data_IF_935195927928
#
_entry.id   IF_935195927928
#
_cell.length_a   1.000
_cell.length_b   1.000
_cell.length_c   1.000
_cell.angle_alpha   90.00
_cell.angle_beta   90.00
_cell.angle_gamma   90.00
#
_symmetry.space_group_name_H-M   'P 1'
#
loop_
_entity.id
_entity.type
_entity.pdbx_description
1 polymer ?
#
# COMPACT_ATOMS: atom_id res chain seq x y z
N UNK A 1 3.17 -3.42 20.78
CA UNK A 1 3.05 -4.85 20.78
C UNK A 1 4.15 -5.57 19.49
N UNK A 2 4.51 -6.11 20.20
CA UNK A 2 6.01 -7.04 19.31
C UNK A 2 4.96 -7.36 17.72
N UNK A 3 6.25 -6.58 16.56
CA UNK A 3 6.00 -7.47 15.37
C UNK A 3 6.70 -7.96 14.75
N UNK A 4 7.07 -9.29 14.56
CA UNK A 4 7.75 -9.79 13.54
C UNK A 4 8.18 -9.66 12.49
N UNK A 5 7.80 -8.78 11.73
CA UNK A 5 7.85 -8.06 10.09
C UNK A 5 6.92 -7.15 9.83
N UNK A 6 7.37 -6.05 8.87
CA UNK A 6 6.78 -4.84 8.41
C UNK A 6 7.09 -5.26 7.03
N UNK A 7 5.53 -5.00 6.38
CA UNK A 7 4.95 -4.48 5.13
C UNK A 7 4.41 -3.04 4.67
N UNK A 8 5.39 -2.65 3.65
CA UNK A 8 4.42 -1.20 3.70
C UNK A 8 4.31 -1.26 2.26
N UNK A 9 3.12 -0.93 1.79
CA UNK A 9 2.27 -0.60 0.12
C UNK A 9 2.45 0.53 -0.23
N UNK A 10 2.59 0.98 -1.34
CA UNK A 10 1.77 2.35 -1.62
C UNK A 10 1.57 2.05 -3.53
N UNK A 11 0.10 3.16 -3.80
CA UNK A 11 0.14 3.27 -5.09
C UNK A 11 0.81 3.73 -6.29
N UNK A 12 1.49 5.03 -5.44
CA UNK A 12 2.06 6.55 -6.05
C UNK A 12 3.30 6.19 -5.49
N UNK A 13 3.76 6.12 -4.27
CA UNK A 13 5.06 6.01 -3.60
C UNK A 13 5.05 7.51 -3.30
N UNK A 14 7.03 7.94 -3.31
CA UNK A 14 6.94 8.91 -2.90
C UNK A 14 6.79 10.43 -4.15
N UNK A 15 5.89 10.67 -4.66
CA UNK A 15 5.55 11.33 -5.88
C UNK A 15 6.03 12.76 -5.32
N UNK A 16 6.31 13.17 -4.26
CA UNK A 16 6.98 14.91 -4.23
C UNK A 16 8.23 15.01 -4.00
N UNK A 17 8.75 13.62 -3.87
CA UNK A 17 10.46 13.63 -3.86
C UNK A 17 10.67 13.37 -5.16
N UNK A 18 9.92 12.54 -6.13
CA UNK A 18 10.14 12.19 -7.08
C UNK A 18 9.87 12.89 -8.22
N UNK A 19 8.62 14.24 -8.18
CA UNK A 19 8.58 15.12 -8.92
C UNK A 19 9.51 16.44 -9.14
N UNK A 20 10.33 16.73 -7.22
CA UNK A 20 11.38 17.71 -7.24
C UNK A 20 12.56 16.94 -8.36
N UNK A 21 13.11 16.34 -7.85
CA UNK A 21 13.85 14.91 -8.32
C UNK A 21 13.75 15.44 -10.21
N UNK A 22 13.08 14.97 -10.95
CA UNK A 22 11.97 15.19 -12.08
C UNK A 22 12.29 16.94 -12.33
N UNK A 23 11.82 17.42 -11.68
CA UNK A 23 12.00 19.53 -12.08
C UNK A 23 13.07 19.53 -11.75
N UNK A 24 14.43 18.99 -11.34
CA UNK A 24 15.50 19.62 -10.94
C UNK A 24 16.72 18.90 -12.24
N UNK A 25 15.74 17.80 -13.17
CA UNK A 25 16.45 17.12 -14.41
C UNK A 25 16.07 18.10 -15.32
N UNK A 26 15.11 18.36 -15.32
CA UNK A 26 14.44 19.30 -16.59
C UNK A 26 14.84 20.75 -16.65
N UNK A 27 14.96 21.58 -15.61
CA UNK A 27 15.68 22.42 -15.68
C UNK A 27 17.23 22.39 -15.65
N UNK A 28 18.01 21.20 -15.79
CA UNK A 28 19.14 21.27 -15.66
C UNK A 28 19.92 21.63 -14.54
N UNK A 29 19.92 21.43 -13.34
CA UNK A 29 20.37 21.75 -12.10
C UNK A 29 20.64 20.46 -11.28
N UNK A 30 21.52 20.49 -10.37
CA UNK A 30 21.79 19.31 -9.63
C UNK A 30 20.58 18.82 -8.70
N UNK A 31 20.52 17.48 -8.55
CA UNK A 31 18.89 16.83 -7.82
C UNK A 31 19.93 17.42 -6.10
N UNK A 32 18.89 17.66 -5.38
CA UNK A 32 18.86 17.27 -3.86
C UNK A 32 19.35 15.81 -3.23
N UNK A 33 20.07 15.79 -2.82
CA UNK A 33 20.68 14.24 -2.09
C UNK A 33 19.45 13.81 -1.38
N UNK A 34 18.96 15.09 -0.60
CA UNK A 34 17.82 14.32 0.05
C UNK A 34 16.20 13.63 -0.52
N UNK A 35 16.19 14.66 -2.14
CA UNK A 35 14.86 14.73 -2.52
C UNK A 35 15.58 12.88 -3.18
N UNK A 36 16.18 12.90 -3.89
CA UNK A 36 17.07 11.60 -4.52
C UNK A 36 16.71 10.42 -3.36
N UNK A 37 17.23 10.57 -1.98
CA UNK A 37 17.44 9.33 -1.25
C UNK A 37 15.67 9.37 -0.33
N UNK A 38 14.99 10.07 -0.70
CA UNK A 38 13.01 9.94 -0.01
C UNK A 38 12.97 9.64 -1.32
N UNK A 39 12.84 9.60 -2.48
CA UNK A 39 12.13 9.35 -3.79
C UNK A 39 12.00 7.60 -4.10
N UNK A 40 12.67 6.93 -3.09
CA UNK A 40 12.22 5.71 -2.96
C UNK A 40 11.38 5.01 -2.83
N UNK A 41 10.98 3.80 -3.30
CA UNK A 41 9.16 3.48 -2.95
C UNK A 41 9.79 2.84 -1.27
N UNK A 42 10.81 2.31 -0.58
CA UNK A 42 10.50 2.09 0.51
C UNK A 42 11.41 2.83 1.69
N UNK A 43 11.25 4.27 1.32
CA UNK A 43 11.73 5.42 2.18
C UNK A 43 10.63 5.15 3.30
N UNK A 44 9.12 4.91 2.83
CA UNK A 44 8.47 4.52 4.37
C UNK A 44 8.79 3.79 5.52
N UNK A 45 9.17 2.47 4.59
CA UNK A 45 9.34 1.13 5.61
C UNK A 45 11.01 1.19 6.03
N UNK A 46 11.74 2.02 5.54
CA UNK A 46 13.26 2.36 5.80
C UNK A 46 12.87 3.40 7.26
N UNK A 47 12.04 4.39 6.89
CA UNK A 47 12.02 5.52 8.06
C UNK A 47 11.71 5.04 9.55
N UNK A 48 10.46 3.77 8.98
CA UNK A 48 9.63 2.76 10.09
C UNK A 48 10.73 2.26 10.90
N UNK A 49 11.78 1.45 10.38
CA UNK A 49 12.63 0.50 11.19
C UNK A 49 13.43 1.57 11.81
N UNK A 50 14.22 2.40 10.91
CA UNK A 50 15.31 3.25 11.83
C UNK A 50 14.35 4.16 13.47
N UNK A 51 13.05 4.69 12.73
CA UNK A 51 12.54 5.49 13.64
C UNK A 51 12.57 4.91 14.92
N UNK A 52 11.69 3.47 14.83
CA UNK A 52 11.41 2.32 15.55
C UNK A 52 12.43 1.76 16.50
N UNK A 53 13.31 2.01 15.68
CA UNK A 53 14.71 0.91 15.97
C UNK A 53 14.71 -0.99 16.62
N UNK A 54 13.68 -1.25 15.60
CA UNK A 54 13.22 -2.66 15.20
C UNK A 54 14.30 -3.18 14.32
N UNK A 55 14.99 -4.14 14.22
CA UNK A 55 16.10 -4.74 13.46
C UNK A 55 14.71 -6.75 12.52
N UNK A 56 13.86 -6.06 12.04
CA UNK A 56 12.72 -7.10 11.79
C UNK A 56 13.14 -6.90 10.47
N UNK A 57 12.49 -7.90 9.29
CA UNK A 57 12.63 -8.28 8.02
C UNK A 57 11.12 -6.77 7.38
N UNK A 58 11.68 -6.39 6.37
CA UNK A 58 10.87 -5.21 6.02
C UNK A 58 10.83 -5.45 4.85
N UNK A 59 9.59 -5.02 4.02
CA UNK A 59 9.42 -5.24 2.78
C UNK A 59 8.52 -3.89 2.27
N UNK A 60 8.62 -3.71 0.87
CA UNK A 60 7.89 -2.59 0.25
C UNK A 60 7.19 -2.89 -0.85
N UNK A 61 5.94 -3.04 -1.08
CA UNK A 61 5.34 -3.38 -2.29
C UNK A 61 4.50 -2.20 -2.99
N UNK A 62 4.37 -2.25 -4.59
CA UNK A 62 4.07 -1.55 -5.78
C UNK A 62 3.20 -2.37 -6.40
N UNK A 63 2.16 -2.36 -7.04
CA UNK A 63 1.52 -2.76 -7.59
C UNK A 63 -0.17 -2.45 -8.32
N UNK A 64 0.13 -0.72 -8.06
CA UNK A 64 -0.67 0.46 -8.34
C UNK A 64 -2.30 -0.02 -7.57
N UNK A 65 -3.27 0.35 -8.35
CA UNK A 65 -4.38 -0.04 -7.10
C UNK A 65 -4.82 -1.07 -6.27
N UNK A 66 -3.61 -2.56 -6.65
CA UNK A 66 -3.77 -3.92 -6.39
C UNK A 66 -2.50 -3.94 -5.18
N UNK A 67 -2.06 -2.72 -4.79
CA UNK A 67 -0.72 -2.58 -3.68
C UNK A 67 -1.16 -3.55 -2.67
N UNK A 68 -1.75 -2.54 -1.65
CA UNK A 68 -2.19 -3.00 -0.78
C UNK A 68 -2.95 -4.87 -0.41
N UNK A 69 -3.49 -5.41 -1.44
CA UNK A 69 -3.79 -6.62 -1.38
C UNK A 69 -2.31 -7.67 -1.84
N UNK A 70 -1.82 -7.07 -2.93
CA UNK A 70 -0.47 -7.88 -3.07
C UNK A 70 0.26 -7.50 -1.51
N UNK A 71 -0.24 -6.54 -0.84
CA UNK A 71 0.91 -6.87 0.46
C UNK A 71 0.33 -7.94 1.68
N UNK A 72 -0.96 -7.68 1.58
CA UNK A 72 -1.74 -8.95 2.23
C UNK A 72 -1.05 -10.12 1.91
N UNK A 73 -1.19 -10.27 0.61
CA UNK A 73 -0.92 -11.85 0.05
C UNK A 73 0.71 -12.08 0.18
N UNK A 74 1.86 -10.80 0.21
CA UNK A 74 3.19 -11.32 0.87
C UNK A 74 3.19 -11.37 2.38
N UNK A 75 2.16 -11.05 3.14
CA UNK A 75 1.77 -10.94 4.42
C UNK A 75 1.50 -12.41 5.08
N UNK A 76 0.58 -13.26 4.61
CA UNK A 76 0.22 -14.15 4.18
C UNK A 76 0.98 -15.38 3.98
N UNK A 77 1.69 -15.56 3.40
CA UNK A 77 3.08 -16.18 2.73
C UNK A 77 4.53 -15.99 3.92
N UNK A 78 4.46 -14.77 4.20
CA UNK A 78 5.19 -14.85 5.86
C UNK A 78 4.65 -15.88 7.31
N UNK A 79 3.30 -15.26 7.14
CA UNK A 79 2.63 -16.21 8.00
C UNK A 79 2.70 -17.83 8.02
N UNK A 80 2.63 -17.92 6.74
CA UNK A 80 2.79 -19.43 6.43
C UNK A 80 4.18 -20.05 6.88
N UNK A 81 4.95 -19.03 6.47
CA UNK A 81 6.54 -19.28 6.54
C UNK A 81 6.95 -19.29 8.04
N UNK A 82 5.73 -18.94 9.03
CA UNK A 82 6.57 -19.16 10.68
C UNK A 82 6.15 -17.81 11.38
N UNK A 83 6.16 -16.41 10.65
CA UNK A 83 6.01 -15.57 11.47
C UNK A 83 4.87 -15.32 12.17
N UNK A 84 4.73 -14.53 13.08
CA UNK A 84 3.60 -14.69 13.77
C UNK A 84 2.76 -13.46 13.80
N UNK A 85 3.13 -12.38 13.73
CA UNK A 85 2.51 -10.98 13.76
C UNK A 85 2.94 -10.23 12.88
N UNK A 86 2.76 -9.82 11.94
CA UNK A 86 3.16 -8.82 10.61
C UNK A 86 2.56 -7.74 10.20
N UNK A 87 3.21 -6.06 10.48
CA UNK A 87 2.40 -4.82 10.36
C UNK A 87 2.33 -4.49 8.48
N UNK A 88 1.20 -4.48 8.27
CA UNK A 88 1.00 -4.34 7.02
C UNK A 88 0.46 -2.65 7.20
N UNK A 89 1.15 -1.65 6.30
CA UNK A 89 0.95 -0.13 6.50
C UNK A 89 0.80 0.03 4.53
N UNK A 90 -0.58 0.63 4.30
CA UNK A 90 -0.67 1.39 2.56
C UNK A 90 -1.05 2.62 3.31
N UNK A 91 0.01 3.26 2.19
CA UNK A 91 0.03 5.03 2.55
C UNK A 91 0.22 5.43 0.92
N UNK A 92 -0.26 6.85 0.86
CA UNK A 92 0.12 7.47 -0.45
C UNK A 92 -0.05 9.02 0.37
N UNK A 93 1.00 9.27 -0.05
CA UNK A 93 1.28 10.51 0.36
C UNK A 93 0.40 11.64 -1.04
N UNK A 94 0.79 13.50 -0.74
CA UNK A 94 -0.09 14.19 -1.35
C UNK A 94 0.44 14.28 -2.69
N UNK A 95 -0.48 14.26 -3.67
CA UNK A 95 -0.20 14.06 -5.16
C UNK A 95 0.11 15.68 -5.94
N UNK A 96 1.90 16.28 -5.96
CA UNK A 96 2.20 17.23 -6.51
C UNK A 96 1.07 18.08 -7.14
N UNK A 97 0.70 19.30 -7.38
CA UNK A 97 -0.14 19.83 -8.29
C UNK A 97 -0.01 19.37 -10.18
N UNK A 98 1.17 19.49 -10.45
CA UNK A 98 1.20 18.96 -11.62
C UNK A 98 0.59 17.56 -12.31
N UNK A 99 0.60 16.72 -11.35
CA UNK A 99 -0.41 15.31 -11.59
C UNK A 99 -1.50 15.21 -11.31
N UNK A 100 -2.56 16.46 -10.34
CA UNK A 100 -3.80 16.56 -10.38
C UNK A 100 -4.85 16.23 -11.11
N UNK A 101 -3.85 16.91 -12.78
CA UNK A 101 -4.94 16.72 -13.91
C UNK A 101 -5.17 15.85 -14.60
N UNK A 102 -4.12 14.51 -14.45
CA UNK A 102 -3.99 13.49 -14.51
C UNK A 102 -4.89 12.45 -13.82
N UNK A 103 -5.05 12.54 -12.67
CA UNK A 103 -5.78 11.63 -11.91
C UNK A 103 -7.18 11.72 -12.22
N UNK A 104 -7.57 10.15 -12.39
CA UNK A 104 -8.75 9.49 -12.50
C UNK A 104 -9.76 10.36 -11.18
N UNK A 105 -10.97 10.54 -11.51
CA UNK A 105 -11.61 11.22 -10.70
C UNK A 105 -11.71 10.58 -8.98
N UNK A 106 -11.55 9.32 -8.81
CA UNK A 106 -11.92 8.18 -7.88
C UNK A 106 -10.76 8.52 -7.10
N UNK A 107 -9.42 9.24 -8.00
CA UNK A 107 -8.32 9.26 -6.93
C UNK A 107 -8.53 10.14 -5.92
N UNK A 108 -7.54 9.86 -4.51
CA UNK A 108 -7.74 11.03 -3.76
C UNK A 108 -6.58 11.87 -3.79
N UNK A 109 -6.98 13.04 -3.59
CA UNK A 109 -5.96 13.94 -3.57
C UNK A 109 -5.38 14.54 -2.31
N UNK A 110 -5.67 13.69 -1.27
CA UNK A 110 -4.73 14.11 -0.13
C UNK A 110 -4.58 12.87 0.25
N UNK A 111 -3.34 12.84 1.32
CA UNK A 111 -2.64 11.78 1.73
C UNK A 111 -3.36 10.87 2.94
N UNK A 112 -3.11 9.52 2.69
CA UNK A 112 -3.59 8.64 3.51
C UNK A 112 -3.31 7.35 3.83
N UNK A 113 -2.89 6.99 5.31
CA UNK A 113 -2.58 6.05 5.49
C UNK A 113 -3.79 4.81 6.33
N UNK A 114 -3.31 3.32 6.08
CA UNK A 114 -4.04 2.49 6.40
C UNK A 114 -3.47 1.53 7.13
N UNK A 115 -3.18 1.10 8.53
CA UNK A 115 -2.10 0.20 9.11
C UNK A 115 -3.26 -0.90 9.65
N UNK A 116 -2.73 -2.27 9.63
CA UNK A 116 -3.17 -3.65 9.65
C UNK A 116 -2.35 -4.66 10.79
N UNK A 117 -2.38 -4.86 11.71
CA UNK A 117 -1.42 -5.98 11.86
C UNK A 117 -2.04 -7.20 11.98
N UNK A 118 -1.75 -8.73 11.53
CA UNK A 118 -2.49 -9.45 10.66
C UNK A 118 -1.63 -10.42 11.51
N UNK A 119 -2.22 -11.65 11.98
CA UNK A 119 -1.85 -13.00 12.61
C UNK A 119 -2.40 -14.31 11.67
N UNK A 120 -2.04 -15.23 11.86
CA UNK A 120 -2.35 -16.53 11.67
C UNK A 120 -4.15 -16.59 12.57
N UNK A 121 -5.12 -17.09 11.34
CA UNK A 121 -6.15 -17.00 12.20
C UNK A 121 -7.25 -17.34 10.74
N UNK A 122 -8.47 -18.18 11.26
CA UNK A 122 -9.73 -17.94 10.23
C UNK A 122 -10.80 -17.07 10.29
N UNK A 123 -10.61 -15.82 10.52
CA UNK A 123 -11.62 -14.93 10.71
C UNK A 123 -12.21 -14.85 9.52
N UNK A 124 -11.10 -14.35 8.40
CA UNK A 124 -11.11 -13.97 7.01
C UNK A 124 -10.35 -15.26 6.29
N UNK A 125 -11.36 -15.16 5.14
CA UNK A 125 -11.08 -15.90 3.86
C UNK A 125 -10.60 -15.02 2.31
N UNK A 126 -9.83 -14.99 1.61
CA UNK A 126 -9.49 -14.20 0.07
C UNK A 126 -9.29 -15.10 -0.44
N UNK A 127 -10.13 -14.80 -1.49
CA UNK A 127 -10.20 -15.28 -2.88
C UNK A 127 -9.50 -14.02 -4.21
N UNK A 128 -9.12 -14.59 -5.53
CA UNK A 128 -8.95 -13.59 -6.31
C UNK A 128 -9.96 -14.21 -7.68
N UNK A 129 -9.76 -13.62 -8.05
CA UNK A 129 -10.40 -13.48 -9.81
C UNK A 129 -10.40 -12.40 -10.61
N UNK A 130 -9.17 -12.98 -11.68
CA UNK A 130 -8.80 -11.88 -12.99
C UNK A 130 -10.10 -11.43 -13.49
N UNK A 131 -10.07 -9.83 -13.81
CA UNK A 131 -10.80 -9.35 -14.48
C UNK A 131 -11.04 -9.88 -15.89
N UNK A 132 -11.68 -9.19 -16.78
CA UNK A 132 -11.94 -9.79 -17.57
C UNK A 132 -11.32 -8.07 -18.84
N UNK A 133 -11.54 -7.16 -18.43
CA UNK A 133 -11.25 -5.96 -18.85
C UNK A 133 -10.27 -4.91 -17.40
N UNK A 134 -9.30 -3.83 -17.63
CA UNK A 134 -8.84 -3.67 -16.53
C UNK A 134 -10.14 -2.55 -16.05
N UNK A 135 -9.96 -2.32 -14.49
CA UNK A 135 -10.69 -1.19 -14.00
C UNK A 135 -10.67 0.03 -13.92
N UNK A 136 -11.28 0.89 -14.41
CA UNK A 136 -11.05 2.36 -14.50
C UNK A 136 -11.57 2.31 -12.68
N UNK A 137 -12.02 2.34 -11.91
CA UNK A 137 -11.75 2.53 -10.37
C UNK A 137 -10.64 2.70 -10.14
N UNK A 138 -10.57 4.20 -9.38
CA UNK A 138 -9.36 4.01 -8.67
C UNK A 138 -9.03 4.70 -7.08
N UNK A 139 -10.55 4.39 -6.70
CA UNK A 139 -10.33 4.65 -5.40
C UNK A 139 -9.41 3.28 -4.55
N UNK A 140 -8.37 4.07 -3.76
CA UNK A 140 -7.89 2.96 -2.52
C UNK A 140 -8.58 1.81 -2.21
N UNK A 141 -7.83 0.80 -3.00
CA UNK A 141 -8.70 -0.94 -2.14
C UNK A 141 -8.37 -0.97 -0.38
N UNK A 142 -7.06 -0.51 0.32
CA UNK A 142 -7.36 -0.28 1.37
C UNK A 142 -8.28 0.82 2.10
N UNK A 143 -8.71 1.43 1.78
CA UNK A 143 -9.59 2.48 2.42
C UNK A 143 -10.86 1.60 2.05
N UNK A 144 -11.73 1.12 0.96
CA UNK A 144 -12.78 0.23 1.08
C UNK A 144 -12.74 -1.01 1.73
N UNK A 145 -11.40 -1.46 1.93
CA UNK A 145 -11.59 -2.22 2.82
C UNK A 145 -11.49 -2.17 4.29
N UNK A 146 -11.10 -1.07 4.65
CA UNK A 146 -11.08 -0.47 6.30
C UNK A 146 -12.79 -0.32 6.46
N UNK A 147 -13.47 0.01 5.55
CA UNK A 147 -14.97 0.77 5.63
C UNK A 147 -15.85 -0.55 5.72
N UNK A 148 -15.62 -1.75 4.88
CA UNK A 148 -16.60 -2.40 5.26
C UNK A 148 -16.00 -3.63 6.61
N UNK A 149 -14.61 -3.50 6.64
CA UNK A 149 -13.66 -3.97 7.77
C UNK A 149 -14.62 -3.49 9.22
N UNK A 150 -14.99 -2.18 8.86
CA UNK A 150 -15.36 -1.60 10.15
C UNK A 150 -16.96 -2.03 10.20
N UNK A 151 -17.92 -2.51 9.54
CA UNK A 151 -18.75 -2.80 8.55
C UNK A 151 -19.10 -4.09 9.61
N UNK A 152 -18.13 -5.11 9.99
CA UNK A 152 -18.29 -6.71 9.58
C UNK A 152 -18.75 -7.06 8.64
N UNK A 153 -18.93 -6.57 6.96
CA UNK A 153 -19.72 -6.78 5.76
C UNK A 153 -18.54 -7.55 5.06
N UNK A 154 -18.94 -8.34 4.52
CA UNK A 154 -18.25 -9.27 3.32
C UNK A 154 -18.02 -8.27 2.09
N UNK A 155 -16.59 -7.88 0.94
CA UNK A 155 -16.35 -7.18 0.61
C UNK A 155 -15.88 -7.55 -0.36
N UNK A 156 -15.78 -7.47 -1.90
CA UNK A 156 -15.64 -7.17 -3.25
C UNK A 156 -14.84 -6.09 -3.51
N UNK A 157 -13.71 -6.34 -3.52
CA UNK A 157 -12.85 -5.26 -3.73
C UNK A 157 -11.89 -5.24 -5.23
N UNK A 158 -12.06 -3.66 -6.34
CA UNK A 158 -12.34 -4.20 -7.38
C UNK A 158 -10.67 -3.61 -7.48
N UNK A 159 -9.59 -3.64 -7.87
CA UNK A 159 -8.13 -3.91 -8.19
C UNK A 159 -8.46 -3.40 -9.50
N UNK A 160 -6.86 -3.34 -10.24
CA UNK A 160 -6.93 -2.92 -11.76
C UNK A 160 -7.03 -3.96 -12.73
N UNK A 161 -6.62 -5.57 -12.35
CA UNK A 161 -6.91 -6.31 -13.03
C UNK A 161 -7.69 -7.51 -12.11
N UNK A 162 -7.35 -7.04 -11.36
CA UNK A 162 -8.18 -8.46 -9.77
C UNK A 162 -9.30 -7.50 -9.15
N UNK A 163 -10.07 -9.06 -9.01
CA UNK A 163 -11.42 -9.05 -8.39
C UNK A 163 -11.36 -9.67 -6.89
N UNK A 164 -11.13 -8.78 -5.94
CA UNK A 164 -10.62 -9.30 -4.35
C UNK A 164 -12.17 -9.86 -3.91
N UNK A 165 -12.27 -11.31 -3.63
CA UNK A 165 -13.55 -11.32 -2.82
C UNK A 165 -13.26 -11.93 -1.52
N UNK A 166 -13.42 -10.83 -0.29
CA UNK A 166 -13.30 -10.87 1.06
C UNK A 166 -14.22 -11.11 2.06
N UNK A 167 -14.44 -12.51 2.29
CA UNK A 167 -15.64 -13.15 3.22
C UNK A 167 -14.93 -12.70 4.93
N UNK A 168 -16.09 -12.60 5.87
CA UNK A 168 -16.11 -13.01 7.22
C UNK A 168 -16.09 -14.20 7.42
N UNK A 169 -15.91 -15.12 8.05
CA UNK A 169 -15.94 -16.63 8.59
C UNK A 169 -16.84 -16.24 9.90
N UNK A 170 -18.21 -16.51 9.58
CA UNK A 170 -18.79 -16.48 11.59
C UNK A 170 -18.63 -18.07 11.66
N UNK A 171 -18.35 -18.24 12.89
CA UNK A 171 -18.04 -19.50 13.70
C UNK A 171 -19.41 -19.53 13.74
#
# INVERSE_FOLDING_TARGET
EDIDAVIYSSATGEEEHNYKVLESVAKGIDCSPTDFSMSVHNTGVGNFTILSKKKIPSSSVSAGIDSFMMALTDAYVMLSSGYKKILVVDYNVSIPPFFKNYLKKDFPDYPYSVGLVVSKGNEYEFSTTKLKAKSECMFPVSLNFLLNFIKNDDVLLKGERLLWDVKLKHE
#
